data_IF_153021298372
#
_entry.id   IF_153021298372
#
_cell.length_a   1.000
_cell.length_b   1.000
_cell.length_c   1.000
_cell.angle_alpha   90.00
_cell.angle_beta   90.00
_cell.angle_gamma   90.00
#
_symmetry.space_group_name_H-M   'P 1'
#
loop_
_entity.id
_entity.type
_entity.pdbx_description
1 polymer ?
#
# COMPACT_ATOMS: atom_id res chain seq x y z
N UNK A 1 0.98 26.52 11.31
CA UNK A 1 2.05 27.12 11.03
C UNK A 1 3.43 26.14 11.34
N UNK A 2 2.87 25.87 12.70
CA UNK A 2 4.01 25.37 13.61
C UNK A 2 4.72 23.71 12.84
N UNK A 3 3.52 23.04 12.57
CA UNK A 3 3.78 21.76 12.39
C UNK A 3 4.46 21.19 11.23
N UNK A 4 4.49 22.25 10.18
CA UNK A 4 5.42 22.00 9.19
C UNK A 4 6.93 21.93 9.31
N UNK A 5 7.34 22.61 9.90
CA UNK A 5 8.33 22.79 10.13
C UNK A 5 9.52 21.32 10.80
N UNK A 6 8.19 20.55 11.39
CA UNK A 6 9.02 19.16 11.37
C UNK A 6 9.16 18.30 10.58
N UNK A 7 8.82 18.45 9.84
CA UNK A 7 9.21 17.83 8.45
C UNK A 7 10.65 17.94 7.32
N UNK A 8 11.39 17.31 7.89
CA UNK A 8 12.57 17.05 7.17
C UNK A 8 12.57 16.64 5.73
N UNK A 9 13.19 17.39 4.42
CA UNK A 9 13.44 16.26 3.29
C UNK A 9 14.91 15.52 3.71
N UNK A 10 14.51 14.07 3.24
CA UNK A 10 15.87 13.82 2.98
C UNK A 10 15.55 12.87 1.72
N UNK A 11 17.05 13.29 0.93
CA UNK A 11 17.10 12.16 -0.08
C UNK A 11 17.01 10.87 -0.19
N UNK A 12 16.68 10.61 -0.93
CA UNK A 12 16.93 9.14 -1.75
C UNK A 12 17.13 8.70 -2.97
N UNK A 13 17.70 7.54 -3.16
CA UNK A 13 18.86 7.17 -4.00
C UNK A 13 18.46 7.60 -5.08
N UNK A 14 16.96 7.84 -5.62
CA UNK A 14 16.83 7.97 -7.25
C UNK A 14 16.37 9.75 -7.31
N UNK A 15 17.14 9.91 -6.73
CA UNK A 15 17.01 11.60 -6.55
C UNK A 15 15.71 12.21 -6.18
N UNK A 16 14.90 11.72 -5.55
CA UNK A 16 13.60 12.19 -5.03
C UNK A 16 13.64 12.35 -3.22
N UNK A 17 12.89 12.99 -2.64
CA UNK A 17 12.52 13.29 -1.33
C UNK A 17 11.79 12.57 -0.41
N UNK A 18 11.92 12.08 0.70
CA UNK A 18 11.02 12.00 1.63
C UNK A 18 11.24 11.95 3.13
N UNK A 19 10.25 12.03 4.21
CA UNK A 19 10.43 12.50 5.51
C UNK A 19 10.45 11.51 6.16
N UNK A 20 10.57 11.42 7.46
CA UNK A 20 10.43 10.33 8.54
C UNK A 20 9.14 11.01 9.12
N UNK A 21 8.40 10.29 9.98
CA UNK A 21 7.23 10.70 10.47
C UNK A 21 7.84 10.28 12.14
N UNK A 22 7.40 11.46 12.88
CA UNK A 22 7.56 11.38 13.95
C UNK A 22 7.07 10.38 15.06
N UNK A 23 5.67 11.03 14.57
CA UNK A 23 4.61 9.59 15.44
C UNK A 23 5.00 8.18 14.85
N UNK A 24 5.21 7.70 13.74
CA UNK A 24 5.52 6.41 13.64
C UNK A 24 6.87 6.03 13.58
N UNK A 25 8.48 6.95 13.98
CA UNK A 25 9.56 6.51 13.80
C UNK A 25 9.89 6.25 12.57
N UNK A 26 9.09 6.08 11.34
CA UNK A 26 9.66 5.56 10.08
C UNK A 26 9.23 6.47 9.29
N UNK A 27 10.32 6.15 8.20
CA UNK A 27 10.26 6.86 6.75
C UNK A 27 8.96 6.81 5.64
N UNK A 28 8.54 7.37 5.60
CA UNK A 28 6.89 7.56 4.55
C UNK A 28 7.74 6.59 3.60
N UNK A 29 8.58 6.72 2.67
CA UNK A 29 8.96 5.64 1.46
C UNK A 29 10.74 5.18 1.84
N UNK A 30 11.11 4.23 1.13
CA UNK A 30 12.51 3.47 1.18
C UNK A 30 13.44 4.46 0.60
N UNK A 31 14.50 4.53 1.16
CA UNK A 31 16.13 5.09 0.83
C UNK A 31 15.86 4.97 -0.45
N UNK A 32 15.87 3.53 -1.15
CA UNK A 32 15.91 3.75 -2.12
C UNK A 32 15.59 4.81 -3.64
N UNK A 33 14.78 4.73 -3.42
CA UNK A 33 13.94 5.81 -3.99
C UNK A 33 11.91 6.04 -3.78
N UNK A 34 11.60 7.49 -3.19
CA UNK A 34 10.47 7.56 -2.95
C UNK A 34 9.28 7.50 -4.27
N UNK A 35 10.07 8.80 -5.35
CA UNK A 35 9.61 8.09 -6.59
C UNK A 35 9.56 7.01 -6.98
N UNK A 36 10.57 6.23 -7.35
CA UNK A 36 10.79 4.70 -7.78
C UNK A 36 9.61 3.48 -7.40
N UNK A 37 9.87 3.67 -6.26
CA UNK A 37 8.83 2.66 -5.10
C UNK A 37 7.24 2.47 -5.70
N UNK A 38 6.86 4.11 -5.68
CA UNK A 38 5.43 4.12 -6.10
C UNK A 38 4.88 3.76 -7.35
N UNK A 39 6.04 4.02 -8.32
CA UNK A 39 5.46 3.77 -10.03
C UNK A 39 5.85 1.59 -9.60
N UNK A 40 6.74 1.32 -9.24
CA UNK A 40 7.32 -0.11 -8.75
C UNK A 40 6.26 -1.15 -8.31
N UNK A 41 5.80 -0.51 -6.99
CA UNK A 41 5.34 -1.82 -5.56
C UNK A 41 3.90 -1.13 -5.76
N UNK A 42 3.18 -0.11 -6.50
CA UNK A 42 2.06 0.43 -6.57
C UNK A 42 1.30 0.46 -7.54
N UNK A 43 1.73 1.56 -9.14
CA UNK A 43 1.37 1.81 -10.40
C UNK A 43 1.12 0.90 -10.99
N UNK A 44 2.90 0.13 -11.45
CA UNK A 44 2.74 -1.05 -12.32
C UNK A 44 2.40 -2.45 -11.83
N UNK A 45 2.31 -2.90 -10.31
CA UNK A 45 1.39 -4.42 -9.89
C UNK A 45 -0.19 -4.22 -9.98
N UNK A 46 -0.78 -2.46 -10.33
CA UNK A 46 -1.86 -2.50 -10.42
C UNK A 46 -2.51 -2.06 -12.02
N UNK A 47 -1.33 -2.24 -12.53
CA UNK A 47 -1.39 -2.16 -14.22
C UNK A 47 -2.63 -1.20 -14.66
N UNK A 48 -2.56 0.13 -14.20
CA UNK A 48 -2.49 0.86 -14.89
C UNK A 48 -2.55 1.56 -16.17
N UNK A 49 -1.37 1.45 -16.43
CA UNK A 49 -0.77 2.13 -18.04
C UNK A 49 -1.52 0.51 -18.93
N UNK A 50 -2.03 -0.41 -18.67
CA UNK A 50 -2.88 -1.55 -19.31
C UNK A 50 -4.26 -1.12 -19.02
N UNK A 51 -4.59 -0.59 -18.13
CA UNK A 51 -5.76 -0.10 -17.58
C UNK A 51 -7.03 1.01 -18.20
N UNK A 52 -5.58 1.95 -18.58
CA UNK A 52 -5.67 3.33 -18.75
C UNK A 52 -6.54 3.36 -20.49
N UNK A 53 -6.52 2.02 -20.92
CA UNK A 53 -7.66 2.35 -22.37
C UNK A 53 -9.08 1.87 -22.02
N UNK A 54 -9.43 2.07 -20.79
CA UNK A 54 -11.03 2.66 -19.72
C UNK A 54 -10.73 4.03 -20.17
N UNK A 55 -11.85 4.20 -20.62
CA UNK A 55 -12.53 5.78 -20.79
C UNK A 55 -12.87 6.93 -18.93
N UNK A 56 -12.80 5.65 -18.04
CA UNK A 56 -12.81 5.90 -16.82
C UNK A 56 -11.79 5.26 -15.83
N UNK A 57 -11.04 5.47 -15.08
CA UNK A 57 -10.37 5.07 -14.05
C UNK A 57 -10.77 5.19 -12.68
N UNK A 58 -11.09 4.52 -11.62
CA UNK A 58 -11.62 4.64 -9.95
C UNK A 58 -10.13 4.05 -9.57
N UNK A 59 -9.88 5.10 -8.27
CA UNK A 59 -8.06 5.26 -7.84
C UNK A 59 -8.90 4.98 -6.18
N UNK A 60 -8.22 4.08 -5.26
CA UNK A 60 -8.39 4.83 -3.88
C UNK A 60 -6.93 4.43 -3.54
N UNK A 61 -6.18 5.93 -2.83
CA UNK A 61 -4.89 5.58 -2.06
C UNK A 61 -5.50 5.76 -0.76
N UNK A 62 -5.25 4.49 0.08
CA UNK A 62 -5.21 4.63 1.42
C UNK A 62 -3.62 5.05 1.66
N UNK A 63 -3.53 5.70 2.72
CA UNK A 63 -2.25 6.40 3.74
C UNK A 63 -1.57 7.33 2.24
N UNK A 64 -2.29 8.05 1.95
CA UNK A 64 -2.13 9.08 0.58
C UNK A 64 -0.75 10.13 1.41
N UNK A 65 -0.49 9.94 2.12
CA UNK A 65 0.93 10.78 2.61
C UNK A 65 1.27 11.66 1.91
N UNK A 66 2.49 11.70 1.46
CA UNK A 66 3.17 12.77 0.55
C UNK A 66 2.46 12.92 -1.03
N UNK A 67 1.76 12.26 -1.22
CA UNK A 67 1.24 11.90 -2.70
C UNK A 67 2.06 11.34 -3.98
N UNK A 68 3.13 10.84 -3.94
CA UNK A 68 3.57 10.28 -4.96
C UNK A 68 3.43 8.88 -5.54
N UNK A 69 2.10 8.44 -4.91
CA UNK A 69 1.69 6.98 -5.37
C UNK A 69 0.39 7.96 -6.32
N UNK A 70 -0.17 8.77 -5.82
CA UNK A 70 -1.28 9.54 -6.67
C UNK A 70 -0.33 9.89 -7.94
N UNK A 71 0.64 10.90 -7.78
CA UNK A 71 1.06 11.37 -8.87
C UNK A 71 1.99 10.21 -10.07
N UNK A 72 2.63 9.38 -9.16
CA UNK A 72 2.72 8.32 -10.36
C UNK A 72 1.62 7.14 -10.82
N UNK A 73 0.69 7.34 -10.53
CA UNK A 73 -0.80 7.12 -11.28
C UNK A 73 -1.17 8.04 -12.07
N UNK A 74 -1.46 8.97 -11.96
CA UNK A 74 -1.86 9.81 -12.78
C UNK A 74 -0.80 10.11 -13.86
N UNK A 75 0.01 10.40 -13.80
CA UNK A 75 1.35 10.36 -14.72
C UNK A 75 1.53 9.35 -15.69
N UNK A 76 1.52 7.73 -15.32
CA UNK A 76 1.11 6.89 -15.76
C UNK A 76 -0.03 6.44 -16.91
N UNK A 77 -1.12 7.10 -15.78
CA UNK A 77 -2.53 6.86 -17.23
C UNK A 77 -2.65 8.00 -18.07
N UNK A 78 -2.09 8.92 -17.59
CA UNK A 78 -2.28 10.09 -19.23
C UNK A 78 -1.37 9.66 -20.15
N UNK A 79 0.07 9.34 -19.69
CA UNK A 79 0.79 9.09 -20.77
C UNK A 79 0.82 7.92 -21.56
N UNK A 80 -0.94 6.86 -21.04
CA UNK A 80 -1.11 6.18 -22.40
C UNK A 80 -2.38 6.37 -23.07
N UNK A 81 -3.16 7.09 -22.11
CA UNK A 81 -4.44 7.53 -22.51
C UNK A 81 -4.82 9.61 -21.88
N UNK A 82 -4.48 10.25 -22.95
CA UNK A 82 -4.38 11.61 -21.99
C UNK A 82 -5.82 11.54 -22.48
N UNK A 83 -7.36 11.40 -22.47
CA UNK A 83 -8.59 11.85 -22.58
C UNK A 83 -9.37 10.57 -21.42
N UNK A 84 -8.07 9.94 -20.38
CA UNK A 84 -8.73 8.68 -19.79
C UNK A 84 -9.05 9.71 -17.97
N UNK A 85 -10.53 9.82 -17.80
CA UNK A 85 -10.96 10.33 -16.86
C UNK A 85 -10.11 9.11 -15.34
N UNK A 86 -10.38 9.85 -14.36
CA UNK A 86 -9.64 9.48 -13.04
C UNK A 86 -10.66 10.12 -11.90
N UNK A 87 -11.36 9.11 -11.62
CA UNK A 87 -12.24 9.31 -10.52
C UNK A 87 -11.03 9.15 -8.97
N UNK A 88 -10.82 9.78 -8.02
CA UNK A 88 -9.95 9.52 -6.80
C UNK A 88 -10.18 9.59 -5.50
N UNK A 89 -10.21 8.30 -4.67
CA UNK A 89 -10.37 8.99 -3.37
C UNK A 89 -9.03 8.66 -2.67
N UNK A 90 -8.67 9.54 -1.70
CA UNK A 90 -7.23 9.38 -0.86
C UNK A 90 -7.94 9.51 0.59
N UNK A 91 -7.12 8.79 1.12
CA UNK A 91 -7.32 8.34 2.73
C UNK A 91 -5.91 8.76 3.65
N UNK A 92 -6.13 10.06 4.56
CA UNK A 92 -4.67 10.64 4.81
C UNK A 92 -4.89 11.16 6.04
N UNK A 93 -4.24 10.58 7.43
CA UNK A 93 -4.82 11.01 8.71
C UNK A 93 -4.65 12.47 9.00
N UNK A 94 -3.36 12.93 8.81
CA UNK A 94 -2.69 14.39 8.93
C UNK A 94 -2.67 15.14 7.35
N UNK A 95 -3.33 16.18 7.33
CA UNK A 95 -3.10 17.05 6.27
C UNK A 95 -1.73 18.08 6.64
N UNK A 96 -1.38 17.49 7.41
CA UNK A 96 0.25 18.39 7.68
C UNK A 96 1.24 17.56 6.40
N UNK A 97 1.11 16.11 6.22
CA UNK A 97 2.28 15.61 5.64
C UNK A 97 2.12 15.91 4.12
N UNK A 98 1.14 15.87 2.91
CA UNK A 98 1.08 16.71 1.85
C UNK A 98 1.39 17.93 1.70
N UNK A 99 0.76 18.73 3.01
CA UNK A 99 1.05 20.16 3.04
C UNK A 99 2.59 20.32 2.65
N UNK A 100 3.33 19.34 3.34
CA UNK A 100 4.52 19.40 3.86
C UNK A 100 5.69 19.34 2.62
N UNK A 101 4.94 17.81 1.92
CA UNK A 101 5.36 17.69 0.80
C UNK A 101 5.73 18.79 -0.40
N UNK A 102 4.48 19.85 -0.41
CA UNK A 102 4.43 20.85 -1.29
C UNK A 102 5.16 21.65 -0.93
N UNK A 103 5.07 22.46 0.28
CA UNK A 103 5.81 23.67 1.11
C UNK A 103 7.25 23.41 0.96
N UNK A 104 7.80 21.66 1.14
CA UNK A 104 9.19 22.11 1.06
C UNK A 104 9.93 21.07 -0.85
N UNK A 105 8.86 21.83 -1.68
CA UNK A 105 9.30 21.39 -3.25
C UNK A 105 9.84 20.09 -3.84
N UNK A 106 9.36 18.80 -2.69
CA UNK A 106 9.33 17.51 -3.04
C UNK A 106 9.28 17.27 -4.31
N UNK A 107 8.32 17.88 -4.98
CA UNK A 107 8.01 17.41 -6.26
C UNK A 107 8.48 18.50 -7.67
N UNK A 108 9.02 19.34 -7.41
CA UNK A 108 9.59 19.95 -8.45
C UNK A 108 10.37 19.94 -9.65
N UNK A 109 10.84 18.35 -9.42
CA UNK A 109 10.90 17.52 -10.49
C UNK A 109 9.98 17.00 -11.05
N UNK A 110 8.76 16.87 -10.74
CA UNK A 110 7.14 16.88 -11.54
C UNK A 110 7.16 17.85 -12.99
N UNK A 111 6.13 17.33 -13.32
CA UNK A 111 5.64 17.76 -14.45
C UNK A 111 4.37 18.64 -13.36
N UNK A 112 4.83 19.72 -13.75
CA UNK A 112 4.05 21.10 -13.46
C UNK A 112 2.27 20.72 -13.30
N UNK A 113 1.54 20.00 -13.95
CA UNK A 113 0.40 19.85 -14.02
C UNK A 113 -0.01 18.84 -12.80
N UNK A 114 0.97 18.23 -12.31
CA UNK A 114 0.53 16.88 -11.10
C UNK A 114 1.09 17.45 -9.94
N UNK A 115 1.98 18.25 -10.30
CA UNK A 115 2.09 19.23 -8.59
C UNK A 115 1.04 20.28 -8.59
N UNK A 116 0.30 20.91 -9.15
CA UNK A 116 -0.70 21.58 -9.15
C UNK A 116 -1.61 20.81 -8.77
N UNK A 117 -1.96 19.70 -9.21
CA UNK A 117 -3.23 18.53 -8.60
C UNK A 117 -2.69 18.74 -6.91
N UNK A 118 -1.45 17.81 -6.87
CA UNK A 118 -1.18 17.73 -5.35
C UNK A 118 -1.02 19.04 -4.34
N UNK A 119 -0.90 20.03 -5.15
CA UNK A 119 -1.12 21.55 -4.47
C UNK A 119 -2.75 21.35 -3.29
N UNK A 120 -3.57 21.35 -4.81
CA UNK A 120 -4.99 21.38 -4.62
C UNK A 120 -5.70 20.42 -3.79
N UNK A 121 -4.99 19.09 -3.59
CA UNK A 121 -5.33 18.49 -2.80
C UNK A 121 -4.64 18.58 -1.14
N UNK A 122 -3.66 18.81 -1.44
CA UNK A 122 -3.34 18.79 -0.32
C UNK A 122 -3.60 20.20 0.72
N UNK A 123 -4.29 21.36 0.18
CA UNK A 123 -4.52 22.05 1.21
C UNK A 123 -5.84 22.55 1.04
N UNK A 124 -6.57 21.95 -0.65
CA UNK A 124 -8.11 22.10 -0.39
C UNK A 124 -8.68 20.99 -0.39
N UNK A 125 -8.17 19.69 -0.45
CA UNK A 125 -8.69 18.61 -0.09
C UNK A 125 -9.84 17.91 -0.93
N UNK A 126 -9.93 18.51 -1.98
CA UNK A 126 -10.57 18.34 -3.67
C UNK A 126 -9.82 18.71 -4.41
N UNK A 127 -10.03 18.16 -5.64
CA UNK A 127 -9.87 18.62 -7.42
C UNK A 127 -10.53 18.64 -7.79
N UNK A 128 -10.95 19.21 -8.94
CA UNK A 128 -12.07 18.68 -10.44
C UNK A 128 -11.27 19.47 -11.43
N UNK A 129 -11.49 18.83 -12.56
CA UNK A 129 -10.98 19.39 -13.54
C UNK A 129 -11.68 18.60 -14.97
N UNK A 130 -11.23 18.49 -15.76
CA UNK A 130 -12.57 17.91 -17.20
C UNK A 130 -12.11 16.45 -17.40
N UNK A 131 -10.86 15.98 -16.67
CA UNK A 131 -10.45 14.87 -16.60
C UNK A 131 -10.10 14.30 -15.13
N UNK A 132 -10.33 14.99 -14.16
CA UNK A 132 -9.77 14.63 -12.89
C UNK A 132 -11.24 14.79 -11.86
N UNK A 133 -11.38 14.41 -11.31
CA UNK A 133 -12.42 14.37 -9.50
C UNK A 133 -11.55 13.76 -8.57
N UNK A 134 -10.85 14.43 -7.90
CA UNK A 134 -9.74 14.03 -6.79
C UNK A 134 -10.41 14.49 -5.65
N UNK A 135 -10.78 13.29 -4.45
CA UNK A 135 -11.16 14.02 -3.14
C UNK A 135 -10.12 13.08 -2.10
N UNK A 136 -9.59 14.28 -0.77
CA UNK A 136 -8.51 13.52 -0.26
C UNK A 136 -9.24 13.59 1.43
N UNK A 137 -9.59 12.64 1.92
CA UNK A 137 -10.49 12.33 2.83
C UNK A 137 -9.65 12.86 4.41
N UNK A 138 -9.99 13.34 5.07
CA UNK A 138 -9.41 13.89 6.28
C UNK A 138 -9.51 13.36 7.43
N UNK A 139 -9.53 12.20 8.12
CA UNK A 139 -9.69 11.18 9.26
C UNK A 139 -9.12 10.22 8.97
N UNK A 140 -9.28 9.30 10.51
CA UNK A 140 -9.02 7.45 10.90
C UNK A 140 -9.64 6.86 9.71
N UNK A 141 -8.23 6.14 8.94
CA UNK A 141 -9.01 5.49 7.47
C UNK A 141 -10.08 4.44 7.93
N UNK A 142 -9.96 4.24 8.89
CA UNK A 142 -10.96 2.57 9.41
C UNK A 142 -12.30 3.93 9.65
N UNK A 143 -12.46 5.12 9.94
CA UNK A 143 -13.68 6.12 9.62
C UNK A 143 -14.00 6.18 7.56
N UNK A 144 -12.95 6.77 7.41
CA UNK A 144 -13.04 7.17 6.01
C UNK A 144 -13.32 5.87 4.93
N UNK A 145 -12.94 4.52 5.35
CA UNK A 145 -13.22 3.81 4.62
C UNK A 145 -14.87 3.37 4.76
N UNK A 146 -15.57 3.85 5.34
CA UNK A 146 -17.28 3.59 5.49
C UNK A 146 -18.12 4.94 4.71
N UNK A 147 -17.20 5.59 4.81
CA UNK A 147 -17.55 7.05 3.70
C UNK A 147 -17.38 6.38 2.64
N UNK A 148 -16.26 5.93 1.74
CA UNK A 148 -16.20 5.42 0.52
C UNK A 148 -17.08 4.14 0.31
N UNK A 149 -17.41 3.40 1.18
CA UNK A 149 -18.78 2.56 0.59
C UNK A 149 -19.87 3.15 1.01
N UNK A 150 -19.98 4.22 1.20
CA UNK A 150 -21.48 4.82 1.71
C UNK A 150 -21.52 5.84 -0.03
N UNK A 151 -20.82 5.79 -0.75
CA UNK A 151 -20.24 6.52 -2.15
C UNK A 151 -20.48 5.65 -3.08
N UNK A 152 -20.31 4.23 -3.05
CA UNK A 152 -20.68 2.82 -3.55
C UNK A 152 -19.34 3.10 -4.45
N UNK A 153 -18.22 3.49 -4.28
CA UNK A 153 -16.78 3.71 -5.11
C UNK A 153 -16.49 2.35 -5.17
N UNK A 154 -16.11 1.60 -6.36
CA UNK A 154 -15.37 0.86 -6.98
C UNK A 154 -14.52 0.83 -7.37
N UNK A 155 -12.83 0.88 -6.71
CA UNK A 155 -11.74 1.05 -7.25
C UNK A 155 -11.44 0.19 -8.43
N UNK A 156 -10.76 0.32 -9.36
CA UNK A 156 -10.03 -0.22 -10.02
C UNK A 156 -8.25 -0.73 -9.67
N UNK A 157 -8.06 0.69 -9.19
CA UNK A 157 -6.64 0.19 -8.34
C UNK A 157 -6.90 0.95 -6.89
N UNK A 158 -6.00 -0.05 -5.82
CA UNK A 158 -6.06 0.49 -4.59
C UNK A 158 -4.62 0.30 -4.08
N UNK A 159 -4.37 1.58 -3.75
CA UNK A 159 -2.91 1.61 -3.03
C UNK A 159 -2.77 1.24 -1.82
N UNK A 160 -2.43 0.13 -0.78
CA UNK A 160 -2.80 0.29 0.60
C UNK A 160 -1.23 0.43 1.31
N UNK A 161 -0.95 1.51 1.63
CA UNK A 161 0.11 2.12 2.02
C UNK A 161 0.73 2.49 3.54
N UNK A 162 -0.05 1.90 4.64
CA UNK A 162 0.29 2.45 5.66
C UNK A 162 1.66 2.41 6.15
N UNK A 163 2.17 2.61 7.43
CA UNK A 163 3.53 2.58 8.02
C UNK A 163 3.56 0.80 8.50
N UNK A 164 4.16 0.34 8.66
CA UNK A 164 4.29 -0.91 9.08
C UNK A 164 3.84 -1.56 9.92
N UNK A 165 3.56 -2.83 10.01
CA UNK A 165 2.50 -3.63 10.46
C UNK A 165 2.93 -3.48 12.32
N UNK A 166 3.65 -3.51 12.65
CA UNK A 166 4.34 -3.09 14.14
C UNK A 166 3.72 -1.62 14.69
N UNK A 167 4.22 -1.01 13.39
CA UNK A 167 3.94 0.90 13.87
C UNK A 167 2.39 1.13 13.51
N UNK A 168 1.40 0.76 12.51
CA UNK A 168 0.19 1.09 12.27
C UNK A 168 -0.42 -0.53 12.11
N UNK A 169 -0.58 -1.19 13.12
CA UNK A 169 -1.22 -2.59 13.34
C UNK A 169 -3.37 -2.27 12.41
N UNK A 170 -3.21 -1.34 13.16
CA UNK A 170 -4.71 -0.95 13.06
C UNK A 170 -5.36 -1.07 11.30
N UNK A 171 -4.39 -0.76 10.43
CA UNK A 171 -4.71 -0.39 9.12
C UNK A 171 -4.30 -2.15 8.63
N UNK A 172 -3.53 -2.70 8.94
CA UNK A 172 -3.19 -4.17 8.89
C UNK A 172 -4.40 -5.53 9.08
N UNK A 173 -5.06 -4.94 9.94
CA UNK A 173 -6.31 -6.26 10.53
C UNK A 173 -6.82 -6.58 9.47
N UNK A 174 -7.35 -7.28 10.07
CA UNK A 174 -8.78 -8.98 8.77
C UNK A 174 -9.22 -7.80 8.58
N UNK A 175 -10.22 -6.82 9.49
CA UNK A 175 -11.58 -6.44 9.79
C UNK A 175 -11.41 -5.11 8.85
N UNK A 176 -10.50 -4.12 8.86
CA UNK A 176 -10.19 -3.24 8.22
C UNK A 176 -9.79 -4.03 6.37
N UNK A 177 -9.01 -4.82 6.05
CA UNK A 177 -8.57 -5.17 4.97
C UNK A 177 -9.89 -5.85 4.29
N UNK A 178 -10.84 -6.46 5.47
CA UNK A 178 -12.24 -6.05 4.58
C UNK A 178 -12.98 -5.57 4.16
N UNK A 179 -12.97 -4.50 4.82
CA UNK A 179 -13.36 -3.07 4.37
C UNK A 179 -12.81 -2.46 3.19
N UNK A 180 -11.77 -2.45 3.15
CA UNK A 180 -10.66 -2.43 1.79
C UNK A 180 -11.33 -3.05 0.61
N UNK A 181 -11.26 -5.21 1.06
CA UNK A 181 -11.59 -5.42 -0.06
C UNK A 181 -13.01 -5.44 -0.79
N UNK A 182 -13.79 -4.91 -0.15
CA UNK A 182 -15.50 -4.21 -0.37
C UNK A 182 -15.44 -2.90 -1.03
N UNK A 183 -14.46 -2.34 -1.07
CA UNK A 183 -14.13 -0.99 -2.11
C UNK A 183 -13.56 -1.79 -3.70
N UNK A 184 -12.84 -2.70 -3.54
CA UNK A 184 -12.35 -3.54 -4.55
C UNK A 184 -13.39 -3.47 -6.22
N UNK A 185 -13.22 -3.05 -6.90
CA UNK A 185 -13.75 -3.63 -8.51
C UNK A 185 -13.73 -4.97 -8.45
N UNK A 186 -14.19 -5.85 -9.05
CA UNK A 186 -14.22 -7.42 -9.29
C UNK A 186 -13.21 -7.54 -10.36
N UNK A 187 -12.70 -6.65 -11.11
CA UNK A 187 -11.35 -6.77 -11.94
C UNK A 187 -10.29 -5.88 -11.10
N UNK A 188 -10.23 -5.18 -10.39
CA UNK A 188 -9.91 -4.24 -9.79
C UNK A 188 -7.90 -5.19 -8.99
N UNK A 189 -7.18 -4.12 -8.65
CA UNK A 189 -6.08 -4.91 -8.31
C UNK A 189 -5.74 -4.15 -6.69
N UNK A 190 -5.34 -4.58 -6.01
CA UNK A 190 -4.70 -3.93 -4.43
C UNK A 190 -3.18 -4.37 -4.41
N UNK A 191 -2.37 -3.34 -4.33
CA UNK A 191 -1.12 -3.67 -4.19
C UNK A 191 -0.67 -2.53 -2.72
N UNK A 192 0.01 -3.24 -2.59
CA UNK A 192 1.14 -2.91 -1.43
C UNK A 192 2.50 -3.32 -1.33
N UNK A 193 3.56 -2.62 -0.63
CA UNK A 193 4.66 -2.57 -0.98
C UNK A 193 4.82 -4.15 0.73
N UNK A 194 3.76 -4.10 0.96
CA UNK A 194 4.37 -5.29 2.78
C UNK A 194 4.05 -6.58 2.18
N UNK A 195 5.22 -7.75 2.04
CA UNK A 195 5.30 -9.49 2.09
C UNK A 195 5.48 -9.90 3.32
N UNK A 196 4.56 -8.97 4.66
CA UNK A 196 4.85 -9.85 6.06
C UNK A 196 3.33 -11.08 5.91
N UNK A 197 3.91 -11.96 6.49
CA UNK A 197 2.82 -12.87 6.54
C UNK A 197 1.60 -12.76 7.41
N UNK A 198 1.41 -11.90 8.74
CA UNK A 198 0.22 -11.60 8.69
C UNK A 198 -0.61 -10.66 7.82
N UNK A 199 -0.04 -9.82 6.97
CA UNK A 199 -0.37 -8.73 6.09
C UNK A 199 -0.60 -9.85 4.92
N UNK A 200 -0.47 -10.65 3.93
CA UNK A 200 -0.63 -11.78 3.51
C UNK A 200 -2.34 -12.33 4.43
N UNK A 201 -1.90 -12.96 4.89
CA UNK A 201 -2.65 -13.83 6.24
C UNK A 201 -4.05 -12.66 6.01
N UNK A 202 -4.31 -11.85 6.18
CA UNK A 202 -5.43 -10.90 6.15
C UNK A 202 -6.20 -10.82 5.22
N UNK A 203 -5.45 -10.55 3.75
CA UNK A 203 -5.35 -10.35 2.19
C UNK A 203 -6.55 -11.54 2.75
N UNK A 204 -5.68 -12.29 2.54
CA UNK A 204 -6.41 -14.02 2.22
C UNK A 204 -8.16 -14.70 3.00
N UNK A 205 -7.48 -14.02 4.17
CA UNK A 205 -9.35 -14.06 5.26
C UNK A 205 -10.53 -13.02 4.67
N UNK A 206 -9.95 -11.67 3.72
CA UNK A 206 -10.48 -11.07 3.23
C UNK A 206 -10.99 -11.46 1.81
N UNK A 207 -11.14 -12.70 1.48
CA UNK A 207 -11.41 -13.89 0.24
C UNK A 207 -10.74 -12.93 -0.81
N UNK A 208 -9.61 -12.73 -0.68
CA UNK A 208 -8.67 -12.35 -2.47
C UNK A 208 -7.79 -13.35 -2.25
N UNK A 209 -7.16 -13.60 -3.71
CA UNK A 209 -6.00 -14.22 -4.14
C UNK A 209 -4.59 -13.16 -4.36
N UNK A 210 -3.79 -13.58 -3.28
CA UNK A 210 -2.39 -12.84 -3.63
C UNK A 210 -1.13 -13.39 -4.54
N UNK A 211 -0.77 -12.52 -4.78
CA UNK A 211 0.47 -12.76 -5.47
C UNK A 211 1.68 -11.83 -4.93
N UNK A 212 2.84 -12.13 -5.53
CA UNK A 212 4.38 -11.32 -5.17
C UNK A 212 4.44 -10.56 -5.61
N UNK A 213 5.03 -9.46 -6.01
CA UNK A 213 5.69 -8.59 -6.66
C UNK A 213 6.95 -8.85 -6.56
N UNK A 214 7.60 -7.86 -7.92
CA UNK A 214 9.96 -8.55 -7.67
C UNK A 214 10.26 -6.98 -6.64
N UNK A 215 11.41 -8.01 -6.04
CA UNK A 215 12.05 -6.98 -5.26
C UNK A 215 12.33 -5.78 -5.94
N UNK A 216 11.65 -5.04 -6.46
CA UNK A 216 12.18 -3.49 -6.51
C UNK A 216 12.37 -2.43 -6.09
N UNK A 217 13.56 -1.81 -6.36
CA UNK A 217 13.65 -0.85 -5.16
C UNK A 217 14.32 -1.20 -3.81
N UNK A 218 13.57 -2.69 -3.09
CA UNK A 218 13.82 -3.10 -1.93
C UNK A 218 14.57 -4.48 -1.96
N UNK A 219 14.50 -4.88 -0.91
CA UNK A 219 15.19 -6.34 -1.07
C UNK A 219 13.99 -7.50 -0.83
N UNK A 220 13.25 -7.12 -0.66
CA UNK A 220 12.10 -7.84 0.06
C UNK A 220 10.56 -7.42 -1.51
N UNK A 221 9.97 -8.47 -1.58
CA UNK A 221 8.82 -8.17 -2.87
C UNK A 221 7.66 -7.40 -1.97
N UNK A 222 6.97 -6.96 -2.90
CA UNK A 222 5.38 -6.21 -2.26
C UNK A 222 4.16 -7.69 -2.18
N UNK A 223 3.34 -7.15 -2.30
CA UNK A 223 2.09 -7.88 -1.96
C UNK A 223 1.02 -7.39 -3.03
N UNK A 224 0.16 -8.44 -4.03
CA UNK A 224 -1.18 -7.68 -4.83
C UNK A 224 -1.63 -8.65 -4.30
N UNK A 225 -3.26 -8.42 -4.83
CA UNK A 225 -4.43 -8.78 -4.49
C UNK A 225 -5.51 -8.15 -5.31
N UNK A 226 -6.75 -9.54 -5.33
CA UNK A 226 -7.72 -9.49 -6.60
C UNK A 226 -8.79 -10.26 -5.47
N UNK A 227 -9.90 -10.03 -6.27
CA UNK A 227 -11.50 -10.98 -5.81
C UNK A 227 -10.76 -11.81 -6.32
N UNK A 228 -11.43 -13.11 -5.99
CA UNK A 228 -11.19 -14.54 -6.61
C UNK A 228 -12.54 -14.34 -7.27
N UNK A 229 -12.26 -14.74 -8.49
CA UNK A 229 -13.59 -14.81 -9.07
C UNK A 229 -13.97 -16.35 -9.42
N UNK A 230 -13.26 -17.72 -8.75
CA UNK A 230 -14.08 -18.85 -8.63
C UNK A 230 -13.06 -19.43 -10.22
N UNK A 231 -12.70 -19.03 -11.11
CA UNK A 231 -12.23 -19.50 -12.30
C UNK A 231 -10.35 -19.37 -11.96
N UNK A 232 -9.70 -20.47 -12.19
CA UNK A 232 -8.34 -20.43 -12.49
C UNK A 232 -7.95 -19.05 -13.64
N UNK A 233 -8.30 -17.91 -13.09
CA UNK A 233 -7.41 -16.84 -13.88
C UNK A 233 -6.29 -16.89 -13.55
N UNK A 234 -5.43 -16.67 -14.29
CA UNK A 234 -3.82 -16.88 -13.89
C UNK A 234 -3.62 -15.78 -13.25
N UNK A 235 -3.17 -15.66 -11.92
CA UNK A 235 -2.82 -14.15 -11.18
C UNK A 235 -1.83 -13.67 -11.88
N UNK A 236 -2.18 -12.94 -13.54
CA UNK A 236 -1.54 -12.38 -14.47
C UNK A 236 -1.75 -10.97 -14.41
N UNK A 237 -0.91 -10.39 -13.73
CA UNK A 237 0.85 -10.83 -14.08
C UNK A 237 2.14 -10.79 -13.03
N UNK A 238 0.83 -11.64 -12.04
CA UNK A 238 1.59 -11.53 -10.94
C UNK A 238 2.18 -12.79 -10.71
N UNK A 239 3.57 -13.07 -10.32
CA UNK A 239 4.23 -13.84 -9.54
C UNK A 239 3.23 -15.05 -8.78
N UNK A 240 3.27 -16.38 -8.39
CA UNK A 240 2.19 -17.00 -7.66
C UNK A 240 3.56 -16.78 -6.16
N UNK A 241 3.14 -17.09 -5.13
CA UNK A 241 3.73 -16.90 -4.06
C UNK A 241 4.99 -17.82 -4.51
N UNK A 242 6.74 -17.39 -3.79
CA UNK A 242 6.91 -18.94 -3.52
C UNK A 242 7.03 -19.89 -2.59
N UNK A 243 8.09 -20.92 -2.65
CA UNK A 243 7.46 -21.91 -1.48
C UNK A 243 8.01 -21.26 -0.01
N UNK A 244 9.21 -20.67 -0.29
CA UNK A 244 9.33 -19.83 1.11
C UNK A 244 8.77 -18.77 1.64
N UNK A 245 7.72 -18.20 0.57
CA UNK A 245 6.57 -17.67 1.05
C UNK A 245 5.39 -18.01 1.69
N UNK A 246 5.37 -19.24 0.68
CA UNK A 246 4.52 -19.81 1.49
C UNK A 246 4.46 -20.69 2.29
N UNK A 247 5.16 -21.57 2.65
CA UNK A 247 5.62 -21.73 4.15
C UNK A 247 5.69 -20.46 5.20
N UNK A 248 5.93 -19.71 5.08
CA UNK A 248 6.02 -18.46 5.82
C UNK A 248 4.54 -18.35 6.59
N UNK A 249 3.83 -18.45 5.37
CA UNK A 249 2.39 -18.34 6.22
C UNK A 249 2.00 -19.23 7.09
N UNK A 250 2.86 -20.36 6.89
CA UNK A 250 2.40 -21.61 8.04
C UNK A 250 3.19 -21.41 9.28
N UNK A 251 3.80 -20.27 9.61
CA UNK A 251 4.95 -19.87 10.75
C UNK A 251 3.67 -18.87 11.22
N UNK A 252 4.10 -18.31 12.95
CA UNK A 252 3.69 -17.58 13.94
C UNK A 252 3.91 -16.29 13.25
N UNK A 253 3.97 -16.26 12.21
CA UNK A 253 4.06 -14.86 11.98
C UNK A 253 2.76 -14.19 11.03
N UNK A 254 2.53 -15.55 10.69
CA UNK A 254 1.05 -15.63 9.94
C UNK A 254 0.07 -15.12 10.74
N UNK A 255 0.22 -15.02 11.69
CA UNK A 255 -1.34 -14.85 12.97
C UNK A 255 -1.64 -13.25 12.60
N UNK A 256 -2.75 -13.01 11.99
CA UNK A 256 -3.33 -11.83 11.80
C UNK A 256 -3.00 -11.19 12.71
N UNK A 257 -3.35 -9.44 12.19
CA UNK A 257 -3.92 -8.67 13.68
C UNK A 257 -5.58 -7.99 13.25
N UNK A 258 -6.13 -8.34 14.21
CA UNK A 258 -7.43 -8.58 14.57
C UNK A 258 -7.78 -6.94 15.43
N UNK A 259 -8.93 -6.23 14.97
CA UNK A 259 -9.77 -5.18 15.69
C UNK A 259 -11.13 -5.74 14.80
N UNK A 260 -12.19 -6.43 15.73
CA UNK A 260 -13.50 -6.29 15.57
C UNK A 260 -14.29 -5.27 15.19
N UNK A 261 -14.34 -4.25 16.31
CA UNK A 261 -15.10 -3.13 15.77
C UNK A 261 -14.58 -1.81 15.15
N UNK A 262 -13.16 -2.24 14.53
CA UNK A 262 -12.35 -0.95 14.04
C UNK A 262 -12.14 0.13 14.95
N UNK A 263 -11.76 -0.20 16.15
CA UNK A 263 -11.80 1.11 17.31
C UNK A 263 -10.61 1.22 18.02
N UNK A 264 -10.24 -0.25 18.34
CA UNK A 264 -9.24 -0.68 19.21
C UNK A 264 -7.65 0.24 19.07
N UNK A 265 -7.28 0.54 19.77
CA UNK A 265 -5.58 1.25 19.89
C UNK A 265 -4.75 0.24 19.73
N UNK A 266 -3.40 0.54 19.50
CA UNK A 266 -2.30 -0.45 18.48
C UNK A 266 -1.53 -1.14 19.37
N UNK A 267 -2.08 -0.78 20.57
CA UNK A 267 -1.11 -1.86 21.91
C UNK A 267 -2.34 -3.20 21.89
N UNK A 268 -3.31 -2.44 22.33
CA UNK A 268 -4.84 -4.03 22.15
C UNK A 268 -4.32 -4.50 21.36
N UNK A 269 -4.47 -4.13 19.72
CA UNK A 269 -4.19 -5.03 18.36
C UNK A 269 -3.14 -5.93 18.61
N UNK A 270 -1.89 -5.40 19.26
CA UNK A 270 -0.63 -6.21 19.22
C UNK A 270 -0.88 -7.44 20.51
N UNK A 271 -1.33 -6.79 21.62
CA UNK A 271 -1.49 -7.73 22.50
C UNK A 271 -2.10 -8.71 22.48
N UNK A 272 -3.21 -8.55 21.77
CA UNK A 272 -4.24 -9.81 21.22
C UNK A 272 -3.75 -11.16 20.43
N UNK A 273 -3.06 -10.23 18.86
CA UNK A 273 -1.94 -10.84 18.46
C UNK A 273 -0.62 -11.90 19.06
N UNK A 274 -0.44 -11.21 19.46
CA UNK A 274 0.75 -11.73 20.63
C UNK A 274 0.73 -13.31 22.01
N UNK A 275 -0.84 -12.92 22.21
CA UNK A 275 -1.70 -14.16 22.98
C UNK A 275 -2.08 -15.36 21.96
N UNK A 276 -2.55 -14.73 20.73
CA UNK A 276 -2.91 -15.73 19.83
C UNK A 276 -1.44 -16.48 19.09
N UNK A 277 -0.72 -15.86 19.04
CA UNK A 277 1.07 -16.57 18.66
C UNK A 277 1.41 -16.84 20.02
N UNK A 278 0.96 -17.14 20.86
CA UNK A 278 1.73 -17.88 22.07
C UNK A 278 0.54 -18.88 22.36
N UNK A 279 -0.37 -18.98 22.01
CA UNK A 279 -1.56 -19.98 21.74
C UNK A 279 -1.35 -20.96 20.70
N UNK A 280 -0.83 -20.32 19.68
CA UNK A 280 -1.17 -21.26 18.38
C UNK A 280 0.01 -22.37 18.29
N UNK A 281 -0.49 -23.55 17.39
CA UNK A 281 0.86 -24.75 17.29
C UNK A 281 1.81 -24.54 16.46
N UNK A 282 1.60 -23.20 15.41
CA UNK A 282 2.40 -22.74 14.46
C UNK A 282 3.86 -22.47 14.63
N UNK A 283 4.60 -23.23 13.69
CA UNK A 283 6.22 -22.97 13.65
C UNK A 283 7.05 -22.16 14.09
N UNK A 284 7.50 -21.89 15.26
CA UNK A 284 7.87 -20.45 15.35
C UNK A 284 8.80 -19.68 14.33
N UNK A 285 8.52 -18.32 13.76
CA UNK A 285 9.40 -18.02 12.42
C UNK A 285 10.99 -18.11 12.74
N UNK A 286 11.55 -17.97 13.82
CA UNK A 286 12.92 -18.33 14.05
C UNK A 286 13.75 -19.85 13.24
N UNK A 287 12.67 -20.42 13.61
CA UNK A 287 12.76 -21.89 13.32
C UNK A 287 13.20 -22.19 11.99
N UNK A 288 11.39 -21.96 11.04
CA UNK A 288 11.35 -21.30 9.75
C UNK A 288 12.80 -20.85 8.91
N UNK A 289 13.17 -19.46 9.77
CA UNK A 289 14.45 -18.74 9.22
C UNK A 289 15.71 -19.84 9.18
N UNK A 290 15.77 -20.61 9.94
CA UNK A 290 16.85 -20.99 10.13
C UNK A 290 16.92 -22.03 9.32
N UNK A 291 15.99 -23.01 9.20
CA UNK A 291 15.92 -23.78 8.00
C UNK A 291 16.31 -23.44 6.42
N UNK A 292 15.70 -22.24 5.99
CA UNK A 292 15.66 -21.77 4.50
C UNK A 292 16.95 -21.23 4.65
N UNK A 293 17.65 -20.70 5.82
CA UNK A 293 19.02 -20.58 5.14
C UNK A 293 19.97 -21.51 5.21
N UNK A 294 19.91 -22.50 6.13
CA UNK A 294 20.56 -23.49 5.87
C UNK A 294 20.41 -24.24 4.53
N UNK A 295 19.24 -24.05 3.97
CA UNK A 295 18.87 -24.82 2.61
C UNK A 295 19.66 -23.62 1.95
N UNK A 296 19.50 -22.91 1.63
CA UNK A 296 20.28 -21.94 0.89
C UNK A 296 22.04 -22.07 0.96
N UNK A 297 22.27 -22.04 1.73
CA UNK A 297 23.41 -22.92 1.59
C UNK A 297 24.16 -23.47 1.01
N UNK A 298 23.54 -24.67 1.68
CA UNK A 298 23.74 -26.31 0.91
C UNK A 298 23.34 -25.92 -1.13
N UNK A 299 22.26 -25.47 -0.93
CA UNK A 299 22.44 -25.04 -2.42
C UNK A 299 23.61 -24.70 -3.33
N UNK A 300 24.23 -23.44 -2.83
CA UNK A 300 24.87 -22.23 -3.07
C UNK A 300 26.26 -23.48 -2.93
N UNK A 301 26.72 -24.13 -2.31
CA UNK A 301 27.81 -25.55 -1.91
C UNK A 301 27.64 -26.56 -3.05
N UNK A 302 26.46 -26.79 -3.79
CA UNK A 302 26.34 -27.53 -4.43
C UNK A 302 26.50 -27.03 -6.55
N UNK A 303 26.46 -26.35 -6.15
CA UNK A 303 26.65 -25.26 -7.52
C UNK A 303 28.18 -25.09 -8.07
N UNK A 304 28.92 -24.95 -6.92
CA UNK A 304 30.46 -24.76 -7.20
C UNK A 304 31.06 -26.11 -7.30
#
# INVERSE_FOLDING_TARGET
MSDLKNFQPQLTADGSFTFVSQEFGESFHSHFGARQESFLKFVAPTQLATSAHKPVLHLLDICYGLGYNTAAALQTIWAVNPSCNVELIGLELNPSAPQAAIAQHLFDNWNYEYTAILTQLAFEQQVQTDRLKAKLLIDDARTSIKLVHQLDFQADAIFLDPFSPPQCPHLWTVEFIKQVSQCLHVDGTIATYSCAAAVRTALLAAELQIGSTPPMGRRTPGTVAKKDQGAISPLFPFSPLSPEEEEHLRTRAAIPYRDPQLLDPADVIIMRRRQEQQACSLEPTSRWRKRWLLAKENTQLSED
#
